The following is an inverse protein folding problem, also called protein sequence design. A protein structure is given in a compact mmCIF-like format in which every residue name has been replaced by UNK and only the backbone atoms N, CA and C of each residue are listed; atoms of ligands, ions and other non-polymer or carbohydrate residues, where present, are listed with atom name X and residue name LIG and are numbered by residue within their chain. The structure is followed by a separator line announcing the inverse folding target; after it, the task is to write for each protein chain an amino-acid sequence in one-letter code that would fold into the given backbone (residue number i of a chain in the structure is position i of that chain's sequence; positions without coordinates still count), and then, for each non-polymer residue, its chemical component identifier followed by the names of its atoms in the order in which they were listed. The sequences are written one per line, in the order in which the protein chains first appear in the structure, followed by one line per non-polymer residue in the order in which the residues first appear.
data_IF_658081643486
#
_entry.id   IF_658081643486
#
_cell.length_a   1.000
_cell.length_b   1.000
_cell.length_c   1.000
_cell.angle_alpha   90.00
_cell.angle_beta   90.00
_cell.angle_gamma   90.00
#
_symmetry.space_group_name_H-M   'P 1'
#
loop_
_entity.id
_entity.type
_entity.pdbx_description
1 polymer ?
#
# COMPACT_ATOMS: atom_id res chain seq x y z
N UNK A 1 -3.19 10.89 -8.94
CA UNK A 1 -2.74 11.59 -8.37
C UNK A 1 -2.59 13.20 -8.09
N UNK A 2 -2.02 13.77 -9.54
CA UNK A 2 -2.48 15.80 -9.11
C UNK A 2 -3.31 15.99 -8.88
N UNK A 3 -4.42 15.61 -8.47
CA UNK A 3 -5.38 16.30 -8.71
C UNK A 3 -5.64 16.61 -6.81
N UNK A 4 -4.97 15.17 -6.13
CA UNK A 4 -5.26 14.76 -4.87
C UNK A 4 -3.52 15.55 -4.40
N UNK A 5 -2.83 15.48 -4.85
CA UNK A 5 -1.40 16.02 -4.59
C UNK A 5 -1.30 16.48 -3.28
N UNK A 6 -1.96 17.84 -3.14
CA UNK A 6 -2.39 19.10 -1.76
C UNK A 6 -2.39 17.93 -0.68
N UNK A 7 -3.44 17.38 -0.76
CA UNK A 7 -4.11 16.65 0.16
C UNK A 7 -3.14 15.28 0.55
N UNK A 8 -2.57 14.77 -0.42
CA UNK A 8 -1.60 13.90 0.27
C UNK A 8 -0.24 14.47 0.67
N UNK A 9 0.54 15.43 0.34
CA UNK A 9 1.39 16.31 1.15
C UNK A 9 1.01 16.77 2.45
N UNK A 10 -0.09 16.79 3.00
CA UNK A 10 -0.88 17.44 3.98
C UNK A 10 -1.17 16.28 4.88
N UNK A 11 -0.91 14.55 4.45
CA UNK A 11 -0.72 13.82 5.35
C UNK A 11 0.61 13.83 6.41
N UNK A 12 1.68 14.16 5.52
CA UNK A 12 2.70 14.07 5.89
C UNK A 12 3.10 14.69 7.77
N UNK A 13 2.20 15.84 7.40
CA UNK A 13 2.34 16.24 9.42
C UNK A 13 1.36 15.87 10.32
N UNK A 14 0.53 14.81 9.57
CA UNK A 14 0.23 13.69 10.82
C UNK A 14 0.91 12.68 10.74
N UNK A 15 1.62 12.33 9.79
CA UNK A 15 2.22 10.78 9.59
C UNK A 15 3.90 11.04 10.63
N UNK A 16 4.04 9.97 11.27
CA UNK A 16 5.79 10.05 11.99
C UNK A 16 6.57 9.70 10.45
N UNK A 17 8.16 9.91 10.79
CA UNK A 17 8.93 10.22 10.08
C UNK A 17 9.24 8.44 9.28
N UNK A 18 8.62 7.77 10.07
CA UNK A 18 9.05 5.86 9.48
C UNK A 18 7.66 5.92 9.76
N UNK A 19 6.33 6.34 9.49
CA UNK A 19 5.56 5.98 8.73
C UNK A 19 5.11 4.78 7.87
N UNK A 20 4.40 3.65 7.67
CA UNK A 20 4.09 2.53 6.94
C UNK A 20 2.70 2.78 6.45
N UNK A 21 2.57 3.07 5.39
CA UNK A 21 1.23 2.67 4.37
C UNK A 21 0.87 1.44 3.66
N UNK A 22 0.12 0.66 4.48
CA UNK A 22 -0.40 -0.35 3.67
C UNK A 22 -1.63 -0.13 3.05
N UNK A 23 -1.35 -0.50 2.15
CA UNK A 23 -2.52 -0.75 0.98
C UNK A 23 -3.05 -1.67 0.85
N UNK A 24 -4.30 -2.40 0.87
CA UNK A 24 -5.03 -3.50 0.46
C UNK A 24 -6.05 -3.30 -0.24
N UNK A 25 -5.10 -3.83 -1.71
CA UNK A 25 -6.85 -3.63 -2.55
C UNK A 25 -6.41 -4.61 -3.97
N UNK A 26 -7.27 -4.97 -4.38
CA UNK A 26 -7.29 -6.33 -5.24
C UNK A 26 -6.60 -5.36 -6.81
N UNK A 27 -5.27 -6.38 -7.23
CA UNK A 27 -4.67 -5.99 -8.36
C UNK A 27 -4.03 -4.16 -8.11
N UNK A 28 -4.38 -3.45 -7.05
CA UNK A 28 -4.37 -1.80 -6.92
C UNK A 28 -2.76 -1.40 -7.44
N UNK A 29 -1.45 -2.56 -7.01
CA UNK A 29 0.07 -2.31 -7.59
C UNK A 29 0.22 -3.20 -9.07
N UNK A 30 -1.03 -3.73 -9.59
CA UNK A 30 -0.10 -4.19 -10.36
C UNK A 30 0.46 -3.70 -11.94
N UNK A 31 0.82 -4.30 -12.28
CA UNK A 31 1.84 -3.51 -13.51
C UNK A 31 2.52 -2.31 -13.23
N UNK A 32 3.13 -1.35 -14.30
CA UNK A 32 3.69 -0.52 -14.59
C UNK A 32 2.95 0.16 -13.78
N UNK A 33 1.51 0.77 -14.04
CA UNK A 33 0.71 1.55 -14.11
C UNK A 33 0.73 2.11 -12.51
N UNK A 34 0.02 0.41 -11.86
CA UNK A 34 0.22 0.47 -10.33
C UNK A 34 1.39 0.88 -9.43
N UNK A 35 2.60 0.15 -9.81
CA UNK A 35 3.50 0.48 -9.21
C UNK A 35 3.92 1.80 -9.32
N UNK A 36 3.78 2.49 -10.67
CA UNK A 36 3.78 4.07 -10.48
C UNK A 36 3.07 4.63 -9.45
N UNK A 37 2.41 4.25 -9.43
CA UNK A 37 1.30 4.80 -8.38
C UNK A 37 1.56 5.00 -6.85
N UNK A 38 2.09 3.66 -6.40
CA UNK A 38 2.60 3.03 -5.45
C UNK A 38 4.31 4.14 -5.16
N UNK A 39 4.93 4.30 -6.19
CA UNK A 39 6.07 4.68 -6.25
C UNK A 39 5.43 6.62 -5.44
N UNK A 40 4.43 7.31 -6.32
CA UNK A 40 4.03 8.60 -6.37
C UNK A 40 3.50 9.39 -5.39
N UNK A 41 2.67 8.16 -4.65
CA UNK A 41 1.83 8.31 -3.37
C UNK A 41 3.15 8.54 -2.37
N UNK A 42 4.31 7.13 -2.29
CA UNK A 42 5.10 7.19 -1.40
C UNK A 42 5.99 8.74 -1.46
N UNK A 43 6.12 8.87 -2.44
CA UNK A 43 6.91 10.55 -2.31
C UNK A 43 5.93 11.99 -2.36
N UNK A 44 4.73 11.67 -2.12
CA UNK A 44 3.65 12.55 -2.40
C UNK A 44 3.70 12.82 -0.12
N UNK A 45 3.55 11.68 0.28
CA UNK A 45 3.24 11.35 1.69
C UNK A 45 4.76 11.15 2.52
N UNK A 46 5.35 11.01 1.71
CA UNK A 46 7.06 10.91 2.42
C UNK A 46 7.17 9.63 3.65
N UNK A 47 5.96 8.25 3.11
CA UNK A 47 6.07 7.47 3.89
C UNK A 47 6.36 6.36 2.62
N UNK A 48 7.18 4.87 3.98
CA UNK A 48 6.76 3.83 3.36
C UNK A 48 5.44 3.07 2.65
N UNK A 49 5.24 2.67 1.60
CA UNK A 49 4.20 1.82 1.41
C UNK A 49 4.29 0.48 0.83
N UNK A 50 3.68 -0.29 1.53
CA UNK A 50 3.04 -1.46 0.85
C UNK A 50 1.75 -2.04 0.53
N UNK A 51 1.75 -2.40 -0.71
CA UNK A 51 0.55 -2.71 -1.55
C UNK A 51 0.51 -3.86 -2.45
N UNK A 52 -0.59 -4.74 -2.46
CA UNK A 52 -1.16 -5.89 -3.16
C UNK A 52 -1.17 -5.26 -4.76
N UNK A 53 -0.34 -6.76 -5.82
CA UNK A 53 -0.71 -6.13 -7.53
C UNK A 53 -1.03 -7.43 -7.67
N UNK A 54 -1.64 -8.05 -6.79
CA UNK A 54 -2.66 -9.24 -7.38
C UNK A 54 -4.01 -9.80 -6.26
N UNK A 55 -5.29 -10.68 -6.24
CA UNK A 55 -6.26 -10.75 -5.47
C UNK A 55 -5.97 -10.57 -4.35
N UNK A 56 -6.12 -9.75 -3.60
CA UNK A 56 -6.50 -9.30 -2.00
C UNK A 56 -7.02 -9.74 -1.05
N UNK A 57 -7.07 -10.96 0.25
CA UNK A 57 -7.69 -11.46 0.53
C UNK A 57 -7.96 -13.13 1.04
N UNK A 58 -8.84 -13.56 1.62
CA UNK A 58 -8.92 -14.96 1.95
C UNK A 58 -8.30 -15.82 0.99
N UNK A 59 -7.50 -16.82 1.66
CA UNK A 59 -6.91 -18.17 0.51
C UNK A 59 -7.61 -18.62 0.31
N UNK A 60 -8.62 -19.17 0.73
CA UNK A 60 -9.59 -19.87 0.19
C UNK A 60 -11.22 -19.62 -1.07
N UNK A 61 -10.45 -17.81 -1.00
CA UNK A 61 -11.23 -17.45 -2.41
C UNK A 61 -10.12 -17.01 -3.42
N UNK A 62 -9.13 -17.43 -3.19
CA UNK A 62 -8.00 -17.41 -4.24
C UNK A 62 -7.21 -16.10 -4.11
N UNK A 63 -7.22 -15.38 -2.98
CA UNK A 63 -6.27 -14.03 -2.47
C UNK A 63 -5.18 -14.47 -1.49
N UNK A 64 -4.76 -13.53 -1.32
CA UNK A 64 -3.69 -13.34 -0.17
C UNK A 64 -3.32 -11.94 0.72
N UNK A 65 -3.42 -11.50 1.82
CA UNK A 65 -2.97 -10.73 2.57
C UNK A 65 -1.45 -10.22 2.34
N UNK A 66 -0.52 -10.91 1.52
CA UNK A 66 0.69 -10.42 1.19
C UNK A 66 0.10 -8.68 0.36
N UNK A 67 1.58 -8.19 0.12
CA UNK A 67 1.79 -6.49 0.11
C UNK A 67 2.80 -6.95 -0.81
N UNK A 68 2.95 -6.99 -2.41
CA UNK A 68 4.37 -7.95 -2.69
C UNK A 68 4.87 -6.15 -3.59
N UNK A 69 4.37 -4.93 -3.60
CA UNK A 69 4.75 -4.30 -3.95
C UNK A 69 5.82 -3.09 -2.96
N UNK A 70 6.41 -2.71 -2.96
CA UNK A 70 6.68 -2.23 -1.45
C UNK A 70 7.96 -0.85 -2.13
N UNK A 71 7.94 0.34 -1.28
CA UNK A 71 8.52 1.36 -1.14
C UNK A 71 9.33 1.42 -0.39
N UNK A 72 10.68 1.72 0.50
CA UNK A 72 11.37 1.81 1.31
C UNK A 72 11.79 0.72 2.07
N UNK A 73 11.58 0.86 3.49
CA UNK A 73 11.61 -0.30 4.30
C UNK A 73 10.19 -0.42 5.32
N UNK A 74 9.35 -1.39 5.06
CA UNK A 74 8.64 -1.85 5.81
C UNK A 74 8.35 -2.66 7.42
N UNK A 75 8.26 -2.11 8.14
CA UNK A 75 8.63 -2.41 9.70
C UNK A 75 7.35 -2.79 10.37
N UNK A 76 5.71 -2.30 9.78
CA UNK A 76 4.93 -2.78 9.73
C UNK A 76 4.33 -4.12 9.66
N UNK A 77 3.55 -5.28 10.86
CA UNK A 77 3.47 -6.47 10.71
C UNK A 77 2.29 -6.43 9.85
N UNK A 78 1.84 -7.07 8.96
CA UNK A 78 0.61 -7.50 8.17
C UNK A 78 -0.37 -7.75 9.58
N UNK A 79 -1.54 -6.91 8.93
CA UNK A 79 -2.50 -6.57 9.49
C UNK A 79 -3.55 -8.29 9.87
N UNK A 80 -3.47 -9.27 8.87
CA UNK A 80 -4.45 -9.90 8.47
C UNK A 80 -3.91 -11.51 8.56
N UNK A 81 -4.18 -12.38 9.01
CA UNK A 81 -4.00 -13.48 9.00
C UNK A 81 -4.50 -14.25 7.84
N UNK A 82 -4.14 -15.08 7.38
CA UNK A 82 -4.45 -15.97 6.04
C UNK A 82 -5.92 -15.81 5.79
N UNK A 83 -6.44 -16.03 7.01
CA UNK A 83 -7.85 -16.94 6.84
C UNK A 83 -9.18 -16.11 7.29
N UNK A 84 -8.54 -14.53 7.69
CA UNK A 84 -9.33 -13.31 7.69
C UNK A 84 -9.88 -13.54 6.16
N UNK A 85 -11.58 -12.86 6.74
CA UNK A 85 -12.59 -12.82 5.80
C UNK A 85 -12.85 -11.36 5.51
N UNK A 86 -12.69 -10.84 4.28
CA UNK A 86 -12.23 -9.71 3.63
C UNK A 86 -13.07 -9.70 1.90
#
# INVERSE_FOLDING_TARGET
LNQYAKQFQQWQTGLSENADILLYGCNLASGSLGQSFVTNLSQLTQADIAASNDLTGNTALGGNWALEVQTGNIETALSFSQNAIG
#
